data_IF_042986532733
#
_entry.id   IF_042986532733
#
_cell.length_a   1.000
_cell.length_b   1.000
_cell.length_c   1.000
_cell.angle_alpha   90.00
_cell.angle_beta   90.00
_cell.angle_gamma   90.00
#
_symmetry.space_group_name_H-M   'P 1'
#
loop_
_entity.id
_entity.type
_entity.pdbx_description
1 polymer ?
#
# COMPACT_ATOMS: atom_id res chain seq x y z
N UNK A 1 -15.07 6.55 21.38
CA UNK A 1 -15.65 5.89 20.17
C UNK A 1 -14.74 5.36 19.34
N UNK A 2 -14.46 4.55 18.32
CA UNK A 2 -13.42 3.77 18.15
C UNK A 2 -13.36 4.50 16.69
N UNK A 3 -12.24 4.78 15.73
CA UNK A 3 -11.89 5.64 14.67
C UNK A 3 -11.96 4.33 13.69
N UNK A 4 -12.15 4.58 12.77
CA UNK A 4 -12.17 3.59 11.28
C UNK A 4 -11.68 2.97 11.35
N UNK A 5 -11.38 1.91 10.93
CA UNK A 5 -9.95 1.04 10.51
C UNK A 5 -9.65 1.75 9.21
N UNK A 6 -8.25 1.90 8.75
CA UNK A 6 -7.58 2.19 7.31
C UNK A 6 -7.65 1.19 6.87
N UNK A 7 -8.26 1.46 5.70
CA UNK A 7 -8.53 0.67 4.52
C UNK A 7 -8.53 1.48 2.75
N UNK A 8 -7.12 0.56 2.27
CA UNK A 8 -7.14 1.10 0.73
C UNK A 8 -8.35 1.33 -0.33
N UNK A 9 -8.60 1.77 -0.83
CA UNK A 9 -9.63 1.93 -1.81
C UNK A 9 -10.41 0.94 -2.70
N UNK A 10 -9.37 -0.26 -2.71
CA UNK A 10 -9.93 -1.90 -3.30
C UNK A 10 -10.79 -2.46 -2.30
N UNK A 11 -10.65 -1.81 -0.90
CA UNK A 11 -11.25 -2.70 0.02
C UNK A 11 -12.64 -2.04 0.65
N UNK A 12 -13.43 -1.00 -0.19
CA UNK A 12 -14.04 0.36 0.13
C UNK A 12 -15.50 0.03 0.37
N UNK A 13 -15.84 -1.40 -0.48
CA UNK A 13 -16.84 -2.46 -0.39
C UNK A 13 -16.84 -3.46 0.95
N UNK A 14 -15.73 -4.24 1.69
CA UNK A 14 -15.39 -5.18 2.36
C UNK A 14 -16.45 -4.87 3.60
N UNK A 15 -16.28 -6.18 4.00
CA UNK A 15 -16.62 -5.95 5.51
C UNK A 15 -15.36 -5.67 6.13
N UNK A 16 -15.51 -4.29 7.39
CA UNK A 16 -14.18 -4.06 7.98
C UNK A 16 -14.08 -4.82 9.24
N UNK A 17 -13.09 -5.66 9.53
CA UNK A 17 -13.13 -6.64 10.60
C UNK A 17 -11.66 -6.34 11.21
N UNK A 18 -12.00 -5.43 12.37
CA UNK A 18 -10.63 -5.29 13.18
C UNK A 18 -10.59 -6.67 14.16
N UNK A 19 -9.04 -6.37 13.98
CA UNK A 19 -8.50 -7.76 14.87
C UNK A 19 -7.50 -7.22 15.99
N UNK A 20 -7.39 -6.49 15.15
CA UNK A 20 -5.98 -5.72 16.61
C UNK A 20 -6.32 -3.70 15.96
N UNK A 21 -5.60 -3.14 17.52
CA UNK A 21 -5.44 -1.42 17.32
C UNK A 21 -3.98 -1.58 17.19
N UNK A 22 -3.62 -0.72 16.58
CA UNK A 22 -2.23 -0.04 16.00
C UNK A 22 -0.89 -0.58 15.93
N UNK A 23 0.02 0.18 15.13
CA UNK A 23 1.23 -1.03 14.84
C UNK A 23 2.01 -1.36 15.76
N UNK A 24 2.48 -2.62 15.26
CA UNK A 24 3.32 -3.07 16.11
C UNK A 24 4.94 -3.03 15.77
N UNK A 25 5.17 -1.68 14.85
CA UNK A 25 6.42 -1.66 14.48
C UNK A 25 6.11 -0.28 14.95
N UNK A 26 5.07 0.80 14.56
CA UNK A 26 5.04 2.24 14.55
C UNK A 26 6.37 3.12 14.74
N UNK A 27 7.64 3.41 13.92
CA UNK A 27 8.39 3.50 14.08
C UNK A 27 8.48 4.62 12.66
N UNK A 28 7.95 3.90 11.48
CA UNK A 28 8.17 4.72 10.10
C UNK A 28 7.92 6.05 10.29
N UNK A 29 8.87 7.08 9.64
CA UNK A 29 8.86 8.23 9.65
C UNK A 29 7.90 8.83 8.63
N UNK A 30 7.40 7.93 7.65
CA UNK A 30 5.93 8.97 6.86
C UNK A 30 5.20 8.75 7.30
N UNK A 31 5.27 7.73 8.31
CA UNK A 31 3.43 7.50 8.97
C UNK A 31 2.76 8.01 10.33
N UNK A 32 2.14 8.30 9.84
CA UNK A 32 0.90 9.33 10.80
C UNK A 32 -0.41 8.30 11.51
N UNK A 33 -0.52 7.60 10.46
CA UNK A 33 -2.07 6.83 11.34
C UNK A 33 -1.77 6.00 12.46
N UNK A 34 -0.63 5.45 13.10
CA UNK A 34 -0.85 4.86 14.62
C UNK A 34 -0.07 5.29 15.76
N UNK A 35 0.41 6.61 15.40
CA UNK A 35 1.70 7.32 15.90
C UNK A 35 0.96 7.22 17.54
N UNK A 36 -0.37 7.91 18.17
CA UNK A 36 -0.78 7.32 19.24
C UNK A 36 -1.28 6.26 19.44
N UNK A 37 -0.94 5.51 19.17
CA UNK A 37 -1.94 4.04 19.51
C UNK A 37 -0.94 2.70 19.57
N UNK A 38 -0.74 2.00 20.83
CA UNK A 38 0.01 1.27 20.84
C UNK A 38 -0.77 0.09 19.97
N UNK A 39 -0.06 -1.06 19.64
CA UNK A 39 -0.77 -2.45 19.65
C UNK A 39 -1.33 -3.01 21.02
N UNK A 40 -2.70 -3.67 20.08
CA UNK A 40 -3.35 -4.12 21.16
C UNK A 40 -3.81 -5.76 20.20
N UNK A 41 -4.08 -6.70 20.80
CA UNK A 41 -5.14 -7.96 20.19
C UNK A 41 -6.48 -7.42 20.64
N UNK A 42 -7.43 -7.42 19.97
CA UNK A 42 -8.69 -7.51 20.73
C UNK A 42 -9.21 -9.02 21.08
N UNK A 43 -10.00 -8.65 22.28
CA UNK A 43 -10.52 -10.18 22.80
C UNK A 43 -11.14 -10.79 21.43
N UNK A 44 -10.90 -12.17 21.26
CA UNK A 44 -11.54 -12.79 20.17
C UNK A 44 -13.36 -12.89 20.22
N UNK A 45 -13.62 -12.97 21.53
CA UNK A 45 -15.51 -13.24 21.92
C UNK A 45 -15.57 -11.88 21.12
N UNK A 46 -14.82 -10.70 21.40
CA UNK A 46 -15.73 -9.24 20.83
C UNK A 46 -15.51 -9.55 19.35
N UNK A 47 -14.24 -9.61 18.53
CA UNK A 47 -14.28 -10.12 17.25
C UNK A 47 -15.40 -10.72 16.71
N UNK A 48 -15.52 -12.23 17.35
CA UNK A 48 -16.43 -13.10 16.69
C UNK A 48 -18.11 -12.58 16.81
N UNK A 49 -18.16 -11.78 17.59
CA UNK A 49 -19.46 -11.51 18.27
C UNK A 49 -19.91 -10.13 17.05
N UNK A 50 -18.58 -9.10 16.87
CA UNK A 50 -18.56 -8.40 15.48
C UNK A 50 -19.28 -9.26 14.53
N UNK A 51 -18.53 -10.33 14.18
CA UNK A 51 -18.66 -10.94 12.85
C UNK A 51 -20.20 -11.60 12.86
N UNK A 52 -20.41 -12.05 13.68
CA UNK A 52 -22.25 -11.93 13.78
C UNK A 52 -23.29 -10.76 13.77
N UNK A 53 -22.57 -9.80 13.81
CA UNK A 53 -23.66 -8.71 13.77
C UNK A 53 -23.53 -7.81 12.51
N UNK A 54 -22.03 -8.19 12.06
CA UNK A 54 -22.15 -8.03 10.28
C UNK A 54 -23.38 -7.92 9.58
N UNK A 55 -24.36 -8.41 9.40
CA UNK A 55 -25.29 -8.27 8.76
C UNK A 55 -26.58 -7.19 9.18
N UNK A 56 -26.57 -6.72 10.15
CA UNK A 56 -27.32 -5.52 11.06
C UNK A 56 -27.27 -4.59 10.40
N UNK A 57 -25.87 -3.75 10.52
CA UNK A 57 -25.09 -2.71 10.56
C UNK A 57 -24.77 -2.40 8.82
N UNK A 58 -24.43 -3.30 7.78
CA UNK A 58 -23.66 -3.58 6.51
C UNK A 58 -24.64 -4.29 5.53
N UNK A 59 -24.68 -3.41 4.21
CA UNK A 59 -25.16 -4.38 3.08
C UNK A 59 -24.29 -5.56 2.83
N UNK A 60 -24.64 -6.93 2.26
CA UNK A 60 -24.28 -7.42 2.00
C UNK A 60 -22.52 -7.17 0.99
N UNK A 61 -21.86 -7.97 1.59
CA UNK A 61 -20.36 -7.77 0.71
C UNK A 61 -20.25 -9.48 0.27
N UNK A 62 -18.88 -9.43 -1.03
CA UNK A 62 -18.56 -10.58 -1.24
C UNK A 62 -17.49 -10.50 -0.67
N UNK A 63 -16.52 -9.64 -0.05
CA UNK A 63 -15.51 -9.56 0.68
C UNK A 63 -15.04 -9.26 1.91
N UNK A 64 -14.15 -9.41 2.63
CA UNK A 64 -14.19 -9.18 4.05
C UNK A 64 -12.51 -8.52 4.07
N UNK A 65 -12.26 -7.31 5.08
CA UNK A 65 -10.84 -7.07 5.20
C UNK A 65 -10.74 -6.71 6.26
N UNK A 66 -9.39 -7.62 6.98
CA UNK A 66 -8.92 -7.82 8.26
C UNK A 66 -8.15 -6.77 8.14
N UNK A 67 -8.37 -5.67 8.49
CA UNK A 67 -7.98 -3.75 8.51
C UNK A 67 -6.80 -3.93 9.89
N UNK A 68 -6.69 -2.82 9.88
CA UNK A 68 -5.59 -1.82 10.72
C UNK A 68 -4.00 -2.66 10.03
N UNK A 69 -3.25 -2.30 11.00
CA UNK A 69 -1.56 -2.32 10.76
C UNK A 69 -1.19 -3.57 10.49
N UNK A 70 -1.04 -4.61 11.28
CA UNK A 70 -0.83 -6.12 11.22
C UNK A 70 -2.04 -7.32 11.54
N UNK A 71 -3.17 -7.41 11.09
CA UNK A 71 -3.95 -8.54 11.90
C UNK A 71 -3.16 -9.90 12.28
N UNK A 72 -2.06 -10.47 11.38
CA UNK A 72 -1.65 -11.62 11.32
C UNK A 72 -1.17 -11.85 12.83
N UNK A 73 -0.78 -10.59 13.67
CA UNK A 73 -0.02 -10.95 14.44
C UNK A 73 -0.89 -11.49 16.10
N UNK A 74 -2.03 -11.56 15.52
CA UNK A 74 -3.68 -11.92 16.64
C UNK A 74 -2.93 -13.76 16.77
N UNK A 75 -3.35 -14.11 18.05
CA UNK A 75 -2.99 -15.36 18.54
C UNK A 75 -3.87 -16.22 17.70
N UNK A 76 -4.56 -15.66 18.00
CA UNK A 76 -6.74 -16.62 17.62
C UNK A 76 -6.78 -16.63 16.29
N UNK A 77 -5.63 -15.64 15.08
CA UNK A 77 -6.24 -15.38 13.73
C UNK A 77 -6.68 -16.45 12.64
N UNK A 78 -5.89 -17.58 12.91
CA UNK A 78 -6.54 -18.72 12.10
C UNK A 78 -8.24 -19.30 12.60
N UNK A 79 -8.51 -19.21 13.99
CA UNK A 79 -9.46 -19.07 14.13
C UNK A 79 -10.80 -18.06 13.66
N UNK A 80 -10.44 -16.81 13.52
CA UNK A 80 -11.16 -16.04 13.37
C UNK A 80 -11.63 -15.46 11.94
N UNK A 81 -10.47 -16.56 11.12
CA UNK A 81 -10.89 -16.35 9.82
C UNK A 81 -11.85 -17.58 9.52
N UNK A 82 -11.21 -18.52 10.02
CA UNK A 82 -12.78 -19.56 9.83
C UNK A 82 -13.80 -19.17 10.34
N UNK A 83 -14.18 -18.77 11.64
CA UNK A 83 -15.01 -18.30 11.97
C UNK A 83 -16.54 -17.15 10.77
N UNK A 84 -15.41 -16.46 10.44
CA UNK A 84 -15.58 -15.23 9.54
C UNK A 84 -16.00 -16.02 8.03
N UNK A 85 -15.36 -17.05 7.55
CA UNK A 85 -15.56 -17.62 6.28
C UNK A 85 -16.74 -18.73 6.77
N UNK A 86 -17.05 -19.12 8.19
CA UNK A 86 -18.04 -20.37 8.12
C UNK A 86 -19.25 -19.38 8.42
N UNK A 87 -19.34 -18.12 9.22
CA UNK A 87 -20.54 -17.63 9.27
C UNK A 87 -20.86 -16.77 8.08
N UNK A 88 -19.89 -15.92 7.51
CA UNK A 88 -20.09 -15.73 6.05
C UNK A 88 -19.55 -16.43 4.38
N UNK A 89 -20.33 -17.57 4.34
CA UNK A 89 -20.26 -18.07 2.98
C UNK A 89 -20.18 -18.15 1.96
N UNK A 90 -20.64 -16.57 1.61
CA UNK A 90 -20.73 -15.65 0.66
C UNK A 90 -19.65 -14.49 0.20
N UNK A 91 -18.71 -14.55 1.34
CA UNK A 91 -17.56 -14.22 1.17
C UNK A 91 -16.56 -15.16 0.46
N UNK A 92 -16.34 -14.08 -0.68
CA UNK A 92 -15.35 -14.99 -2.18
C UNK A 92 -13.78 -14.43 -1.45
N UNK A 93 -13.51 -13.42 -1.11
CA UNK A 93 -11.85 -12.86 -0.94
C UNK A 93 -12.10 -12.37 0.72
N UNK A 94 -11.18 -12.99 1.37
CA UNK A 94 -10.42 -12.62 2.46
C UNK A 94 -9.01 -11.81 2.84
N UNK A 95 -8.91 -10.85 2.76
CA UNK A 95 -7.69 -9.67 2.91
C UNK A 95 -7.49 -9.49 3.96
N UNK A 96 -6.06 -9.44 4.58
CA UNK A 96 -5.54 -8.52 5.29
C UNK A 96 -4.14 -7.95 5.23
N UNK A 97 -4.23 -7.23 5.89
CA UNK A 97 -2.86 -5.72 5.81
C UNK A 97 -1.59 -7.07 6.73
N UNK A 98 -0.61 -7.38 6.37
CA UNK A 98 0.71 -7.61 6.96
C UNK A 98 1.73 -7.12 7.07
N UNK A 99 2.54 -7.03 8.05
CA UNK A 99 3.86 -6.63 7.93
C UNK A 99 4.95 -7.70 7.32
N UNK A 100 5.85 -7.26 6.20
CA UNK A 100 6.90 -7.68 5.20
C UNK A 100 7.78 -9.02 6.92
N UNK A 101 7.86 -8.56 7.94
CA UNK A 101 9.01 -8.99 8.62
C UNK A 101 8.35 -10.17 9.56
N UNK A 102 6.77 -9.92 9.98
CA UNK A 102 5.44 -11.00 10.50
C UNK A 102 6.01 -12.03 9.55
N UNK A 103 5.62 -11.73 8.20
CA UNK A 103 5.58 -12.96 6.78
C UNK A 103 6.73 -13.80 6.83
N UNK A 104 7.99 -13.35 6.94
CA UNK A 104 8.79 -13.86 7.13
C UNK A 104 9.42 -14.49 8.06
N UNK A 105 9.27 -14.51 9.30
CA UNK A 105 9.49 -15.22 10.40
C UNK A 105 8.07 -16.14 10.84
N UNK A 106 6.99 -16.20 9.76
CA UNK A 106 5.99 -16.88 10.34
C UNK A 106 6.02 -18.25 9.64
N UNK A 107 6.42 -19.27 10.72
CA UNK A 107 6.03 -20.91 10.14
C UNK A 107 5.24 -21.14 8.66
N UNK A 108 5.46 -21.84 7.57
CA UNK A 108 4.63 -21.87 6.50
C UNK A 108 3.77 -22.67 6.80
N UNK A 109 3.99 -23.60 7.89
CA UNK A 109 2.17 -24.16 8.20
C UNK A 109 1.16 -23.48 8.59
N UNK A 110 1.90 -22.21 9.67
CA UNK A 110 0.51 -21.09 9.73
C UNK A 110 0.01 -20.41 8.15
N UNK A 111 0.73 -20.18 7.80
CA UNK A 111 0.47 -19.62 6.11
C UNK A 111 -0.66 -20.96 5.71
N UNK A 112 -0.21 -21.77 5.81
CA UNK A 112 -1.07 -22.86 4.92
C UNK A 112 -2.29 -22.82 5.71
N UNK A 113 -2.33 -22.79 7.27
CA UNK A 113 -3.25 -22.94 8.35
C UNK A 113 -4.57 -21.85 7.69
N UNK A 114 -4.04 -20.69 7.31
CA UNK A 114 -4.59 -19.14 7.26
C UNK A 114 -5.14 -19.35 5.80
N UNK A 115 -4.21 -20.05 4.81
CA UNK A 115 -5.21 -20.21 3.46
C UNK A 115 -6.11 -21.05 4.05
N UNK A 116 -5.99 -21.98 4.55
CA UNK A 116 -7.01 -23.20 4.07
C UNK A 116 -8.26 -22.45 5.14
N UNK A 117 -8.06 -21.63 6.16
CA UNK A 117 -9.37 -21.04 6.71
C UNK A 117 -10.08 -20.23 6.26
N UNK A 118 -9.79 -19.72 4.68
CA UNK A 118 -10.15 -19.10 3.97
C UNK A 118 -9.52 -17.69 3.63
N UNK A 119 -8.02 -17.49 3.96
CA UNK A 119 -7.56 -16.16 4.12
C UNK A 119 -7.29 -16.14 1.96
N UNK A 120 -7.49 -15.21 1.49
CA UNK A 120 -6.95 -15.43 0.29
C UNK A 120 -6.02 -13.88 -0.29
N UNK A 121 -5.81 -13.26 0.07
CA UNK A 121 -4.96 -11.97 -0.19
C UNK A 121 -4.45 -11.22 1.29
N UNK A 122 -3.39 -10.60 0.75
CA UNK A 122 -2.45 -10.09 1.85
C UNK A 122 -1.98 -8.38 1.17
N UNK A 123 -2.20 -7.64 1.87
CA UNK A 123 -1.48 -6.43 1.68
C UNK A 123 -0.46 -6.16 2.60
N UNK A 124 0.70 -5.70 1.30
CA UNK A 124 1.77 -5.76 2.21
C UNK A 124 2.45 -4.46 1.87
N UNK A 125 3.10 -3.76 2.79
CA UNK A 125 3.94 -2.53 3.01
C UNK A 125 5.57 -2.85 2.43
N UNK A 126 5.73 -2.59 1.29
CA UNK A 126 7.14 -2.37 0.86
C UNK A 126 7.79 -1.06 0.94
N UNK A 127 6.83 -0.43 0.76
CA UNK A 127 7.39 1.23 0.07
C UNK A 127 8.42 1.49 -0.70
N UNK A 128 9.67 1.00 -0.37
CA UNK A 128 10.82 0.99 -1.36
C UNK A 128 11.50 -0.33 -1.25
N UNK A 129 12.30 -0.49 -2.12
CA UNK A 129 13.38 -1.90 -2.58
C UNK A 129 14.43 -1.17 -2.14
N UNK A 130 14.37 0.17 -2.03
CA UNK A 130 16.16 0.62 -1.16
C UNK A 130 16.52 0.58 0.10
N UNK A 131 17.29 -0.15 0.30
CA UNK A 131 17.78 -0.22 1.74
C UNK A 131 18.08 0.57 2.39
N UNK A 132 18.83 2.07 1.61
CA UNK A 132 19.01 3.73 2.42
C UNK A 132 17.49 4.14 2.83
N UNK A 133 16.78 4.37 1.64
CA UNK A 133 15.39 4.74 1.61
C UNK A 133 14.75 4.20 3.25
N UNK A 134 14.51 2.62 3.14
CA UNK A 134 14.09 2.18 4.09
C UNK A 134 14.44 2.08 5.22
N UNK A 135 16.05 2.64 5.99
CA UNK A 135 16.83 2.65 7.04
C UNK A 135 16.39 4.51 7.14
N UNK A 136 16.51 5.02 6.19
CA UNK A 136 16.21 6.99 6.24
C UNK A 136 14.85 6.69 7.31
N UNK A 137 13.77 6.36 6.58
CA UNK A 137 11.92 5.89 6.46
C UNK A 137 12.15 5.24 7.96
N UNK A 138 12.80 4.35 8.68
CA UNK A 138 13.26 3.53 9.66
C UNK A 138 11.93 2.40 9.27
N UNK A 139 11.64 1.77 8.30
CA UNK A 139 10.69 0.70 8.21
C UNK A 139 11.09 -0.51 8.80
N UNK A 140 12.48 -0.77 9.19
CA UNK A 140 12.42 -1.94 9.82
C UNK A 140 12.44 -3.46 9.11
N UNK A 141 12.77 -3.19 7.90
CA UNK A 141 12.78 -3.96 7.05
C UNK A 141 14.34 -4.14 6.24
N UNK A 142 14.77 -5.15 5.33
CA UNK A 142 15.39 -4.92 4.63
C UNK A 142 14.64 -5.48 3.13
N UNK A 143 15.68 -5.17 1.85
CA UNK A 143 14.85 -5.89 0.43
C UNK A 143 14.78 -7.14 0.71
N UNK A 144 15.81 -8.11 1.24
CA UNK A 144 15.61 -9.24 1.57
C UNK A 144 14.86 -9.41 2.25
N UNK A 145 14.34 -8.75 3.33
CA UNK A 145 13.10 -9.55 4.33
C UNK A 145 11.79 -9.42 3.63
N UNK A 146 11.50 -8.63 2.53
CA UNK A 146 11.04 -8.46 1.67
C UNK A 146 10.58 -9.32 0.65
N UNK A 147 11.61 -9.60 -0.13
CA UNK A 147 12.27 -11.14 -1.08
C UNK A 147 11.44 -12.04 -0.44
N UNK A 148 11.50 -12.60 0.75
CA UNK A 148 11.71 -14.12 1.30
C UNK A 148 10.37 -13.89 1.71
N UNK A 149 9.30 -12.98 2.08
CA UNK A 149 8.00 -12.66 2.74
C UNK A 149 7.60 -12.60 1.61
N UNK A 150 7.57 -11.79 0.60
CA UNK A 150 7.28 -12.27 -1.03
C UNK A 150 6.95 -13.39 -1.59
N UNK A 151 8.18 -14.20 -1.78
CA UNK A 151 8.45 -15.49 -2.08
C UNK A 151 7.48 -16.40 -1.36
N UNK A 152 7.71 -16.33 -0.15
CA UNK A 152 7.04 -17.19 0.65
C UNK A 152 5.41 -17.27 0.82
N UNK A 153 4.81 -16.31 1.03
CA UNK A 153 3.28 -15.84 1.11
C UNK A 153 2.48 -16.22 -0.37
N UNK A 154 3.74 -16.04 -1.79
CA UNK A 154 2.81 -15.90 -2.41
C UNK A 154 2.62 -17.26 -3.09
N UNK A 155 2.60 -18.39 -2.13
CA UNK A 155 2.58 -19.66 -2.43
C UNK A 155 1.13 -19.85 -2.10
N UNK A 156 0.55 -19.02 -1.21
CA UNK A 156 -0.39 -19.41 -0.86
C UNK A 156 -1.67 -18.22 -0.92
N UNK A 157 -0.79 -16.95 -1.19
CA UNK A 157 -2.21 -15.87 -1.26
C UNK A 157 -1.52 -15.30 -2.37
N UNK A 158 -3.09 -13.99 -2.81
CA UNK A 158 -2.54 -13.19 -3.97
C UNK A 158 -1.79 -11.75 -3.00
N UNK A 159 -0.60 -11.77 -3.94
CA UNK A 159 0.19 -10.30 -2.82
C UNK A 159 -0.40 -8.93 -3.44
N UNK A 160 -0.36 -8.31 -2.04
CA UNK A 160 -0.19 -6.47 -2.89
C UNK A 160 1.02 -6.47 -2.38
N UNK A 161 1.79 -5.75 -2.89
CA UNK A 161 2.68 -4.63 -3.04
C UNK A 161 2.42 -3.49 -2.80
N UNK A 162 1.86 -2.94 -1.54
CA UNK A 162 2.47 -1.13 -1.65
C UNK A 162 4.17 0.08 -1.94
N UNK A 163 3.97 0.57 -2.89
CA UNK A 163 5.23 1.24 -2.90
C UNK A 163 5.01 2.62 -2.83
N UNK A 164 6.07 3.44 -2.57
CA UNK A 164 5.80 4.79 -2.16
C UNK A 164 6.49 5.43 -3.02
N UNK A 165 6.45 6.28 -4.22
CA UNK A 165 7.22 7.26 -4.74
C UNK A 165 7.73 8.43 -4.26
N UNK A 166 8.45 8.81 -4.31
CA UNK A 166 9.41 10.05 -3.74
C UNK A 166 9.61 10.17 -2.20
N UNK A 167 9.87 8.60 -2.38
CA UNK A 167 10.14 8.49 -0.42
C UNK A 167 11.76 8.19 -0.32
N UNK A 168 12.08 8.19 -1.14
CA UNK A 168 13.55 8.56 -1.34
C UNK A 168 13.97 9.62 -1.58
N UNK A 169 13.41 10.99 -1.77
CA UNK A 169 13.34 12.43 -2.36
C UNK A 169 14.26 12.25 -3.58
N UNK A 170 14.43 13.13 -3.86
CA UNK A 170 15.53 13.32 -5.18
C UNK A 170 16.37 12.87 -5.61
N UNK A 171 17.78 12.99 -4.11
CA UNK A 171 18.66 12.45 -4.27
C UNK A 171 18.77 10.60 -3.77
N UNK A 172 17.96 10.30 -3.84
CA UNK A 172 17.85 8.65 -4.22
C UNK A 172 16.28 8.21 -5.30
N UNK A 173 15.92 9.25 -5.91
CA UNK A 173 14.88 9.05 -6.98
C UNK A 173 14.75 7.47 -7.67
N UNK A 174 16.21 7.87 -8.30
CA UNK A 174 15.74 7.06 -9.53
C UNK A 174 16.91 5.65 -8.95
N UNK A 175 17.45 5.35 -7.95
CA UNK A 175 17.62 4.05 -7.22
C UNK A 175 16.52 3.83 -6.52
N UNK A 176 16.00 4.44 -5.73
CA UNK A 176 14.67 4.16 -5.15
C UNK A 176 13.74 3.25 -6.64
N UNK A 177 13.32 3.43 -7.43
CA UNK A 177 12.73 2.94 -8.30
C UNK A 177 13.17 1.82 -9.36
N UNK A 178 14.53 1.68 -8.84
CA UNK A 178 15.39 0.68 -10.22
C UNK A 178 14.96 -0.90 -8.71
N UNK A 179 15.99 0.08 -7.68
CA UNK A 179 16.42 -1.43 -6.33
C UNK A 179 14.52 -1.58 -6.18
N UNK A 180 13.07 -1.29 -6.37
CA UNK A 180 12.02 -1.81 -5.98
C UNK A 180 11.72 -2.37 -6.73
N UNK A 181 11.97 -2.31 -7.91
CA UNK A 181 11.38 -3.06 -9.47
C UNK A 181 12.07 -4.33 -9.45
N UNK A 182 13.14 -4.17 -8.55
CA UNK A 182 14.19 -5.80 -8.60
C UNK A 182 13.14 -6.74 -7.36
N UNK A 183 13.18 -6.09 -5.97
CA UNK A 183 12.26 -6.62 -5.10
C UNK A 183 11.01 -7.04 -5.89
N UNK A 184 10.32 -6.43 -6.51
CA UNK A 184 8.97 -6.92 -7.45
C UNK A 184 9.47 -7.94 -8.37
N UNK A 185 10.26 -7.96 -9.11
CA UNK A 185 10.53 -8.49 -10.40
C UNK A 185 11.05 -10.24 -9.79
N UNK A 186 12.11 -9.96 -8.38
CA UNK A 186 12.26 -11.11 -7.93
C UNK A 186 10.77 -11.88 -6.69
N UNK A 187 9.58 -11.37 -6.63
CA UNK A 187 8.72 -11.89 -5.76
C UNK A 187 7.53 -12.33 -6.66
N UNK A 188 7.58 -11.24 -8.14
CA UNK A 188 5.72 -11.46 -8.80
C UNK A 188 4.47 -11.09 -7.88
N UNK A 189 4.89 -10.22 -7.38
CA UNK A 189 3.04 -9.74 -6.71
C UNK A 189 2.01 -9.87 -7.58
N UNK A 190 1.19 -10.08 -7.01
CA UNK A 190 0.21 -10.10 -8.03
C UNK A 190 -0.68 -8.49 -8.25
N UNK A 191 -0.18 -7.93 -7.20
CA UNK A 191 -0.63 -6.69 -7.64
C UNK A 191 0.40 -5.33 -6.99
N UNK A 192 0.79 -4.18 -8.11
CA UNK A 192 1.34 -3.09 -7.16
C UNK A 192 1.12 -2.15 -7.28
N UNK A 193 0.56 -1.43 -5.87
CA UNK A 193 -0.26 -0.27 -5.90
C UNK A 193 0.66 0.99 -5.56
N UNK A 194 0.87 1.70 -5.75
CA UNK A 194 1.64 2.73 -6.14
C UNK A 194 0.95 4.41 -5.28
N UNK A 195 1.68 4.67 -4.25
CA UNK A 195 1.31 6.09 -3.53
C UNK A 195 2.67 6.73 -3.56
N UNK A 196 2.33 8.41 -3.70
CA UNK A 196 3.25 9.18 -3.87
C UNK A 196 3.85 9.72 -2.31
N UNK A 197 5.02 10.09 -2.40
CA UNK A 197 5.06 10.72 -0.85
C UNK A 197 4.33 11.73 -0.24
N UNK A 198 3.28 12.00 0.12
CA UNK A 198 2.76 13.07 0.85
C UNK A 198 2.85 13.30 2.24
N UNK A 199 4.10 14.83 2.86
CA UNK A 199 4.07 14.40 4.15
C UNK A 199 2.78 15.12 4.90
N UNK A 200 2.57 13.98 5.76
CA UNK A 200 1.65 14.17 6.85
C UNK A 200 1.91 14.00 8.45
N UNK A 201 3.31 13.42 8.39
CA UNK A 201 3.46 13.39 9.68
C UNK A 201 4.75 14.54 9.37
N UNK A 202 4.74 15.69 10.36
CA UNK A 202 5.91 16.85 10.54
C UNK A 202 7.36 16.27 10.93
N UNK A 203 7.57 15.00 11.48
CA UNK A 203 8.91 14.75 11.41
C UNK A 203 9.62 13.81 9.99
N UNK A 204 8.80 13.95 9.44
CA UNK A 204 9.45 13.65 8.05
C UNK A 204 9.74 14.97 7.09
N UNK A 205 9.65 16.18 7.56
CA UNK A 205 9.92 17.42 6.96
C UNK A 205 11.53 17.97 6.92
N UNK A 206 11.82 18.22 5.94
CA UNK A 206 13.38 17.94 5.86
C UNK A 206 14.08 16.92 5.96
N UNK A 207 13.86 15.73 6.02
CA UNK A 207 14.26 14.74 6.22
C UNK A 207 14.66 14.27 4.69
N UNK A 208 13.73 14.41 3.83
CA UNK A 208 14.03 14.20 1.75
C UNK A 208 13.54 15.49 1.37
N UNK A 209 14.92 15.47 0.09
CA UNK A 209 13.93 16.86 -0.90
C UNK A 209 12.82 15.89 -1.76
N UNK A 210 11.77 16.63 -1.47
CA UNK A 210 10.55 16.16 -2.31
C UNK A 210 11.03 16.64 -3.76
N UNK A 211 10.24 15.83 -4.31
CA UNK A 211 10.04 15.46 -5.83
C UNK A 211 9.26 17.07 -6.72
N UNK A 212 9.51 17.50 -7.30
CA UNK A 212 8.77 17.85 -8.50
C UNK A 212 7.57 17.42 -9.29
N UNK A 213 6.71 17.71 -9.52
CA UNK A 213 6.02 17.03 -10.31
C UNK A 213 6.72 16.62 -11.81
N UNK A 214 7.63 16.88 -12.12
CA UNK A 214 8.52 16.21 -13.15
C UNK A 214 9.40 15.26 -12.79
N UNK A 215 10.23 15.33 -11.92
CA UNK A 215 10.35 14.43 -11.37
C UNK A 215 9.94 12.97 -10.55
N UNK A 216 8.60 13.22 -10.35
CA UNK A 216 7.24 12.41 -9.72
C UNK A 216 7.18 11.34 -11.01
N UNK A 217 6.78 11.65 -12.10
CA UNK A 217 6.35 11.58 -13.05
C UNK A 217 7.88 10.28 -13.98
N UNK A 218 9.30 10.92 -13.67
CA UNK A 218 10.17 10.36 -14.34
C UNK A 218 10.74 9.41 -13.11
N UNK A 219 10.21 9.36 -11.96
CA UNK A 219 10.53 8.14 -11.08
C UNK A 219 9.58 7.02 -11.36
N UNK A 220 8.16 7.69 -11.59
CA UNK A 220 7.01 6.40 -11.66
C UNK A 220 7.24 6.08 -13.00
N UNK A 221 7.90 6.65 -13.96
CA UNK A 221 8.34 5.81 -15.63
C UNK A 221 9.77 4.99 -15.34
N UNK A 222 10.15 5.30 -14.34
CA UNK A 222 11.70 4.62 -14.33
C UNK A 222 11.08 3.08 -13.61
N UNK A 223 10.04 3.35 -12.40
CA UNK A 223 9.61 1.88 -11.77
C UNK A 223 9.09 1.29 -12.96
N UNK A 224 8.11 1.56 -13.42
CA UNK A 224 7.22 1.00 -14.10
C UNK A 224 7.74 0.21 -15.63
N UNK A 225 9.07 0.82 -16.18
CA UNK A 225 10.13 0.37 -17.30
C UNK A 225 10.95 -0.79 -16.72
N UNK A 226 11.46 -0.93 -15.57
CA UNK A 226 12.12 -2.02 -14.97
C UNK A 226 11.26 -2.98 -14.08
N UNK A 227 10.10 -2.72 -14.51
CA UNK A 227 9.04 -4.00 -13.39
C UNK A 227 8.90 -4.92 -15.08
N UNK A 228 9.14 -6.34 -14.89
CA UNK A 228 9.86 -7.53 -16.26
C UNK A 228 8.73 -8.56 -15.53
N UNK A 229 7.79 -8.43 -14.81
CA UNK A 229 7.22 -9.67 -14.16
C UNK A 229 5.68 -9.30 -14.40
N UNK A 230 4.73 -10.13 -14.66
CA UNK A 230 3.08 -10.35 -14.87
C UNK A 230 2.79 -9.82 -13.39
N UNK A 231 2.13 -8.83 -13.39
CA UNK A 231 1.74 -8.03 -12.20
C UNK A 231 0.63 -7.06 -12.50
N UNK A 232 -0.65 -6.65 -12.22
CA UNK A 232 -0.98 -5.74 -12.26
C UNK A 232 -0.44 -4.63 -11.35
N UNK A 233 -0.69 -3.39 -12.24
CA UNK A 233 0.19 -1.80 -11.70
C UNK A 233 -0.78 -0.85 -11.67
N UNK A 234 -0.67 -0.55 -10.44
CA UNK A 234 -1.66 0.32 -10.31
C UNK A 234 -1.25 1.79 -9.83
N UNK A 235 -1.92 3.13 -9.53
CA UNK A 235 -1.54 4.16 -9.29
C UNK A 235 -3.30 4.72 -8.70
N UNK A 236 -4.33 4.30 -7.62
CA UNK A 236 -5.37 4.73 -7.48
C UNK A 236 -5.67 5.26 -6.32
N UNK A 237 -4.35 6.13 -5.60
CA UNK A 237 -4.95 7.35 -4.81
C UNK A 237 -4.67 8.37 -4.89
N UNK A 238 -5.19 9.51 -4.26
CA UNK A 238 -5.21 10.91 -4.53
C UNK A 238 -3.61 11.33 -4.35
N UNK A 239 -2.82 11.04 -4.13
CA UNK A 239 -1.17 11.70 -3.52
C UNK A 239 -0.64 11.23 -4.71
N UNK A 240 -1.27 10.54 -5.89
CA UNK A 240 -0.68 10.43 -7.39
C UNK A 240 -1.27 11.54 -8.37
N UNK A 241 -1.58 11.88 -8.03
CA UNK A 241 -2.44 13.47 -8.92
C UNK A 241 -1.62 14.47 -8.76
N UNK A 242 -2.05 15.04 -9.95
CA UNK A 242 -1.06 16.30 -10.25
C UNK A 242 -2.11 17.29 -10.92
N UNK A 243 -1.86 17.97 -10.42
CA UNK A 243 -3.21 19.70 -10.59
C UNK A 243 -2.65 20.88 -11.34
N UNK A 244 -3.15 21.52 -11.79
CA UNK A 244 -3.55 23.02 -12.19
C UNK A 244 -4.41 23.60 -11.35
N UNK A 245 -3.88 25.18 -11.77
CA UNK A 245 -5.48 26.08 -11.24
C UNK A 245 -6.55 25.69 -11.44
N UNK A 246 -7.10 24.98 -12.49
CA UNK A 246 -8.15 24.72 -13.36
C UNK A 246 -9.05 23.21 -13.08
N UNK A 247 -7.86 22.12 -12.88
CA UNK A 247 -8.07 20.91 -12.54
C UNK A 247 -6.83 20.03 -12.42
N UNK A 248 -7.37 18.87 -12.08
CA UNK A 248 -6.62 17.80 -12.42
C UNK A 248 -6.07 17.25 -13.97
N UNK A 249 -4.78 17.46 -13.80
CA UNK A 249 -3.51 17.06 -14.77
C UNK A 249 -3.65 15.57 -15.21
N UNK A 250 -3.57 14.96 -13.98
CA UNK A 250 -2.82 13.59 -14.06
C UNK A 250 -3.84 13.00 -12.96
N UNK A 251 -3.97 11.82 -13.07
CA UNK A 251 -4.86 10.51 -12.09
C UNK A 251 -4.41 9.54 -11.90
N UNK A 252 -2.64 9.05 -12.79
CA UNK A 252 -2.07 7.99 -12.72
C UNK A 252 -2.32 7.08 -14.01
N UNK A 253 -1.65 5.97 -13.64
CA UNK A 253 -1.91 4.68 -14.24
C UNK A 253 -1.91 3.70 -13.79
N UNK A 254 -2.83 2.09 -14.58
CA UNK A 254 -3.31 1.22 -14.36
C UNK A 254 -2.91 0.38 -15.19
N UNK A 255 -2.67 -0.65 -15.41
CA UNK A 255 -2.51 -1.43 -15.94
C UNK A 255 -2.11 -3.28 -15.82
N UNK A 256 -2.05 -4.44 -16.70
CA UNK A 256 -1.36 -5.52 -16.61
C UNK A 256 0.43 -5.56 -17.12
N UNK A 257 1.27 -5.12 -16.73
CA UNK A 257 2.60 -5.60 -17.19
C UNK A 257 2.51 -7.18 -17.22
N UNK A 258 3.32 -7.29 -18.75
CA UNK A 258 3.34 -6.28 -19.78
C UNK A 258 2.34 -5.92 -20.83
N UNK A 259 1.25 -6.66 -20.87
CA UNK A 259 0.61 -5.94 -21.95
C UNK A 259 -0.26 -4.80 -22.07
N UNK A 260 -0.22 -3.84 -20.92
CA UNK A 260 -0.48 -2.79 -21.30
C UNK A 260 0.75 -1.41 -20.85
N UNK A 261 1.72 -2.36 -20.37
CA UNK A 261 3.05 -1.13 -19.89
C UNK A 261 3.30 -0.06 -20.92
N UNK A 262 3.36 -0.45 -22.10
CA UNK A 262 3.61 0.57 -23.24
C UNK A 262 2.59 2.03 -23.27
N UNK A 263 1.09 1.54 -22.78
CA UNK A 263 -0.16 2.81 -22.82
C UNK A 263 0.20 3.12 -21.37
N UNK A 264 0.45 2.97 -20.32
CA UNK A 264 0.87 3.75 -19.15
C UNK A 264 1.86 4.29 -19.23
N UNK A 265 3.31 4.04 -20.03
CA UNK A 265 4.35 4.86 -20.47
C UNK A 265 4.07 5.52 -21.24
N UNK A 266 3.39 5.45 -22.31
CA UNK A 266 3.30 6.87 -23.20
C UNK A 266 2.12 8.03 -22.28
N UNK A 267 1.12 7.48 -21.66
CA UNK A 267 0.32 8.55 -20.72
C UNK A 267 1.77 9.41 -19.85
N UNK A 268 2.38 8.58 -19.13
CA UNK A 268 3.43 9.48 -18.39
C UNK A 268 4.12 10.22 -19.21
N UNK A 269 4.90 9.99 -20.43
CA UNK A 269 5.83 10.84 -21.19
C UNK A 269 4.53 11.90 -21.97
N UNK A 270 3.43 11.74 -22.16
CA UNK A 270 2.79 12.95 -22.69
C UNK A 270 2.11 13.72 -21.89
N UNK A 271 2.56 13.48 -20.52
CA UNK A 271 1.90 14.23 -19.10
C UNK A 271 3.35 14.91 -18.80
N UNK A 272 4.44 14.32 -18.98
CA UNK A 272 6.22 14.80 -18.91
C UNK A 272 6.03 15.72 -19.55
N UNK A 273 5.75 16.05 -20.72
CA UNK A 273 5.48 17.19 -21.62
C UNK A 273 4.90 18.31 -21.43
N UNK A 274 3.61 17.89 -21.35
CA UNK A 274 2.57 18.86 -20.82
C UNK A 274 3.27 20.08 -19.58
N UNK A 275 3.51 18.89 -18.75
CA UNK A 275 4.66 19.51 -17.35
C UNK A 275 5.45 20.78 -17.47
N UNK A 276 6.37 20.03 -18.34
CA UNK A 276 7.47 20.96 -19.53
C UNK A 276 7.04 21.81 -19.85
N UNK A 277 5.95 22.12 -20.74
CA UNK A 277 5.12 22.66 -21.57
C UNK A 277 5.00 23.91 -20.54
N UNK A 278 4.14 23.37 -19.57
CA UNK A 278 3.51 24.43 -18.64
C UNK A 278 4.55 25.23 -17.66
N UNK A 279 5.71 24.84 -17.09
CA UNK A 279 6.81 25.45 -16.34
C UNK A 279 7.43 26.37 -17.41
N UNK A 280 7.56 25.99 -18.42
CA UNK A 280 8.12 26.93 -19.43
C UNK A 280 7.55 27.90 -19.47
N UNK A 281 6.11 27.60 -19.03
CA UNK A 281 5.01 29.00 -19.71
C UNK A 281 4.97 29.85 -18.23
N UNK A 282 5.97 29.65 -17.42
CA UNK A 282 5.68 29.92 -15.92
C UNK A 282 4.55 29.81 -15.09
N UNK A 283 3.87 28.41 -15.41
CA UNK A 283 2.33 27.95 -14.62
C UNK A 283 2.78 26.52 -13.83
N UNK A 284 2.05 26.85 -12.78
CA UNK A 284 3.03 25.98 -11.67
C UNK A 284 2.20 24.69 -11.77
N UNK A 285 2.56 23.36 -11.71
CA UNK A 285 1.82 22.43 -11.43
C UNK A 285 1.87 21.78 -10.16
N UNK A 286 0.78 21.59 -9.35
CA UNK A 286 0.84 21.01 -8.20
C UNK A 286 0.39 19.59 -7.54
N UNK A 287 1.67 19.60 -6.57
CA UNK A 287 1.17 18.14 -6.06
C UNK A 287 0.82 17.45 -5.26
N UNK A 288 0.30 16.55 -4.91
CA UNK A 288 -0.56 15.94 -3.46
C UNK A 288 0.11 16.94 -2.39
N UNK A 289 1.83 17.03 -2.39
CA UNK A 289 2.06 18.20 -1.33
C UNK A 289 1.68 19.37 -1.10
N UNK A 290 1.56 20.24 -2.09
CA UNK A 290 0.97 20.94 -2.18
C UNK A 290 -0.59 21.56 -1.92
N UNK A 291 -1.42 20.52 -2.20
CA UNK A 291 -2.80 20.32 -2.15
C UNK A 291 -2.71 20.18 -0.76
N UNK A 292 -2.23 19.27 -0.43
CA UNK A 292 -2.32 19.14 1.61
C UNK A 292 -2.04 20.12 2.08
N UNK A 293 -0.83 20.70 2.01
CA UNK A 293 -0.53 21.95 2.62
C UNK A 293 -1.44 23.09 2.26
N UNK A 294 -2.46 23.07 1.31
CA UNK A 294 -3.87 24.18 1.01
C UNK A 294 -4.87 23.76 1.27
N UNK A 295 -5.02 22.79 2.28
CA UNK A 295 -6.34 22.08 2.92
C UNK A 295 -7.18 21.39 1.65
N UNK A 296 -6.74 21.67 0.20
CA UNK A 296 -7.62 20.81 -0.37
C UNK A 296 -7.70 19.25 -0.85
N UNK A 297 -7.04 18.52 -0.44
CA UNK A 297 -6.89 16.73 -0.09
C UNK A 297 -6.99 16.87 1.08
N UNK A 298 -7.48 15.80 2.03
CA UNK A 298 -7.31 14.86 2.93
C UNK A 298 -6.44 13.67 2.17
N UNK A 299 -5.85 12.61 3.16
CA UNK A 299 -5.10 11.25 2.92
C UNK A 299 -5.76 10.40 4.11
#
# INVERSE_FOLDING_TARGET
MDFPPFRPPSEAFSYLIRVVRGCNWNRCLFCSMYKSIRLEQRPKEEILKDIDEIPRYFPKSRSAFLGDSNPLVHRDIVEIVRYLKTKRPEIERITAYARIRTIANMPEEKLEALKSAGLTRLHMGLESGDGEVLKIVQKGITAEDAIKAGKKAGKYFELTYYVITGLGGADRSERHAVNTAKVINEVKPTFVRVRNLTITNPEMEGVVKLLTAEEQLEELKKLIENIKVDTYFTTDHVSNYLFTERGTLFTGVHGRIPDEKDEMLRTIEDTLETVRALKKSGLKVFTSNDMFRLGLITL
#
